data_IF_545399916412
#
_entry.id   IF_545399916412
#
_cell.length_a   1.000
_cell.length_b   1.000
_cell.length_c   1.000
_cell.angle_alpha   90.00
_cell.angle_beta   90.00
_cell.angle_gamma   90.00
#
_symmetry.space_group_name_H-M   'P 1'
#
loop_
_entity.id
_entity.type
_entity.pdbx_description
1 polymer ?
#
# COMPACT_ATOMS: atom_id res chain seq x y z
N UNK A 1 30.60 -29.12 47.09
CA UNK A 1 30.21 -30.58 45.69
C UNK A 1 30.00 -29.56 44.66
N UNK A 2 30.22 -30.07 43.43
CA UNK A 2 30.34 -29.34 42.25
C UNK A 2 29.13 -30.72 41.25
N UNK A 3 27.98 -30.18 41.27
CA UNK A 3 27.35 -30.62 40.36
C UNK A 3 27.72 -30.71 38.95
N UNK A 4 28.16 -31.48 38.37
CA UNK A 4 28.41 -31.43 37.14
C UNK A 4 27.06 -32.11 35.84
N UNK A 5 26.46 -31.49 35.74
CA UNK A 5 25.25 -31.83 34.42
C UNK A 5 25.59 -32.02 33.23
N UNK A 6 26.19 -33.40 31.98
CA UNK A 6 26.22 -33.26 31.18
C UNK A 6 24.81 -33.28 30.00
N UNK A 7 25.06 -32.23 29.35
CA UNK A 7 23.62 -32.25 28.72
C UNK A 7 24.40 -32.76 27.20
N UNK A 8 23.21 -33.64 26.28
CA UNK A 8 23.54 -33.81 24.96
C UNK A 8 23.96 -32.68 24.06
N UNK A 9 24.37 -32.58 23.03
CA UNK A 9 25.01 -31.74 21.84
C UNK A 9 23.40 -31.30 21.52
N UNK A 10 22.29 -32.43 21.34
CA UNK A 10 21.08 -31.89 20.88
C UNK A 10 20.48 -31.00 21.59
N UNK A 11 20.78 -31.39 23.03
CA UNK A 11 20.14 -30.61 23.93
C UNK A 11 20.36 -29.24 23.85
N UNK A 12 21.61 -29.05 24.11
CA UNK A 12 22.55 -27.95 24.34
C UNK A 12 22.46 -26.83 22.84
N UNK A 13 21.70 -27.52 21.79
CA UNK A 13 21.53 -26.89 20.74
C UNK A 13 20.36 -26.46 20.79
N UNK A 14 19.27 -27.22 20.98
CA UNK A 14 17.99 -26.69 21.32
C UNK A 14 18.02 -25.45 22.46
N UNK A 15 18.51 -25.98 23.46
CA UNK A 15 18.63 -24.26 24.22
C UNK A 15 19.21 -23.57 24.22
N UNK A 16 20.61 -23.73 23.41
CA UNK A 16 20.79 -22.42 22.75
C UNK A 16 20.14 -21.63 21.43
N UNK A 17 19.22 -22.22 20.80
CA UNK A 17 18.12 -21.89 19.80
C UNK A 17 16.98 -21.21 20.56
N UNK A 18 16.42 -22.04 21.79
CA UNK A 18 15.36 -20.75 22.47
C UNK A 18 15.74 -20.04 22.78
N UNK A 19 17.22 -19.60 23.44
CA UNK A 19 17.43 -18.50 24.21
C UNK A 19 18.07 -17.25 22.79
N UNK A 20 18.22 -17.85 21.55
CA UNK A 20 18.30 -17.01 20.48
C UNK A 20 17.06 -16.39 20.16
N UNK A 21 16.17 -17.30 20.23
CA UNK A 21 14.39 -16.71 20.15
C UNK A 21 13.89 -16.06 20.69
N UNK A 22 14.18 -16.44 22.30
CA UNK A 22 13.66 -15.50 23.21
C UNK A 22 14.45 -14.10 22.84
N UNK A 23 15.78 -14.02 22.61
CA UNK A 23 16.60 -12.83 22.49
C UNK A 23 16.16 -11.70 21.70
N UNK A 24 15.47 -12.47 20.45
CA UNK A 24 15.44 -11.87 19.34
C UNK A 24 13.70 -11.21 19.04
N UNK A 25 13.21 -12.05 20.02
CA UNK A 25 11.62 -11.23 20.66
C UNK A 25 11.83 -10.51 21.13
N UNK A 26 12.55 -10.47 22.26
CA UNK A 26 12.86 -9.29 22.94
C UNK A 26 13.29 -7.65 22.54
N UNK A 27 14.45 -8.03 21.59
CA UNK A 27 14.52 -6.79 20.49
C UNK A 27 13.61 -6.53 19.48
N UNK A 28 12.58 -7.18 19.22
CA UNK A 28 11.76 -6.71 18.28
C UNK A 28 10.33 -6.37 19.12
N UNK A 29 9.98 -6.36 20.47
CA UNK A 29 9.35 -5.73 21.18
C UNK A 29 9.66 -4.81 21.61
N UNK A 30 11.26 -4.36 22.16
CA UNK A 30 11.50 -3.76 22.19
C UNK A 30 11.15 -2.80 21.30
N UNK A 31 11.75 -2.73 20.03
CA UNK A 31 11.94 -1.95 18.73
C UNK A 31 10.53 -1.42 18.58
N UNK A 32 9.47 -2.36 19.03
CA UNK A 32 8.46 -1.98 18.17
C UNK A 32 7.54 -0.84 19.26
N UNK A 33 7.61 -0.92 20.43
CA UNK A 33 7.36 0.12 21.89
C UNK A 33 7.84 1.00 21.62
N UNK A 34 9.37 1.60 21.23
CA UNK A 34 10.18 2.47 20.71
C UNK A 34 9.08 3.41 19.65
N UNK A 35 8.85 2.33 18.24
CA UNK A 35 8.21 3.17 17.51
C UNK A 35 7.26 3.89 17.97
N UNK A 36 6.38 2.71 18.73
CA UNK A 36 4.78 3.53 18.95
C UNK A 36 5.00 4.87 20.06
N UNK A 37 6.13 4.78 20.64
CA UNK A 37 5.70 6.19 21.46
C UNK A 37 6.19 7.85 20.19
N UNK A 38 6.77 7.51 19.40
CA UNK A 38 6.78 8.59 18.12
C UNK A 38 5.60 9.27 18.04
N UNK A 39 5.65 10.87 18.23
CA UNK A 39 4.45 11.82 18.09
C UNK A 39 3.63 11.66 16.74
N UNK A 40 4.97 10.94 15.88
CA UNK A 40 4.60 11.11 14.04
C UNK A 40 5.41 9.90 13.35
N UNK A 41 4.36 9.38 12.61
CA UNK A 41 5.36 8.22 11.73
C UNK A 41 6.12 8.67 10.87
N UNK A 42 7.19 8.58 10.56
CA UNK A 42 7.88 8.49 8.83
C UNK A 42 8.50 7.33 8.64
N UNK A 43 8.83 6.91 7.39
CA UNK A 43 8.52 5.60 6.33
C UNK A 43 9.40 4.70 7.26
N UNK A 44 10.32 5.05 8.04
CA UNK A 44 11.59 4.36 8.38
C UNK A 44 10.98 3.65 9.46
N UNK A 45 9.98 4.35 10.10
CA UNK A 45 8.98 4.16 11.42
C UNK A 45 8.68 3.07 11.25
N UNK A 46 7.50 3.32 9.65
CA UNK A 46 6.17 2.45 9.50
C UNK A 46 6.84 1.30 8.96
N UNK A 47 8.23 1.33 8.33
CA UNK A 47 8.64 -0.15 7.54
C UNK A 47 9.36 -0.69 9.00
N UNK A 48 9.79 -0.31 10.28
CA UNK A 48 10.41 -0.72 11.10
C UNK A 48 9.10 -1.21 11.96
N UNK A 49 7.69 -0.89 12.17
CA UNK A 49 6.93 -1.68 12.64
C UNK A 49 6.49 -2.49 11.98
N UNK A 50 5.88 -2.67 11.14
CA UNK A 50 5.83 -3.43 9.86
C UNK A 50 6.91 -5.23 9.73
N UNK A 51 8.25 -4.53 10.08
CA UNK A 51 9.11 -5.76 10.17
C UNK A 51 8.96 -6.01 11.56
N UNK A 52 8.48 -5.49 12.52
CA UNK A 52 8.47 -6.37 14.33
C UNK A 52 7.26 -7.02 14.00
N UNK A 53 5.88 -6.68 13.98
CA UNK A 53 4.61 -7.38 13.46
C UNK A 53 5.13 -8.81 12.92
N UNK A 54 5.88 -8.63 11.65
CA UNK A 54 5.96 -9.35 11.16
C UNK A 54 6.90 -11.00 11.89
N UNK A 55 7.92 -10.51 12.69
CA UNK A 55 9.19 -11.34 13.29
C UNK A 55 8.41 -11.79 14.84
N UNK A 56 7.56 -10.93 15.27
CA UNK A 56 6.84 -10.89 16.22
C UNK A 56 5.60 -12.31 16.05
N UNK A 57 5.56 -12.49 14.85
CA UNK A 57 4.11 -13.23 14.11
C UNK A 57 2.97 -13.15 14.85
N UNK A 58 2.40 -11.69 14.34
CA UNK A 58 1.06 -11.02 13.98
C UNK A 58 0.51 -11.87 12.65
N UNK A 59 -0.55 -11.44 12.60
CA UNK A 59 -1.49 -12.17 11.48
C UNK A 59 -0.66 -11.00 9.85
N UNK A 60 -0.47 -11.38 9.12
CA UNK A 60 -0.24 -10.83 8.03
C UNK A 60 -1.10 -9.96 7.46
N UNK A 61 -2.56 -9.50 7.25
CA UNK A 61 -3.07 -8.63 7.13
C UNK A 61 -2.75 -7.18 8.53
N UNK A 62 -2.52 -7.42 9.71
CA UNK A 62 -1.45 -6.77 10.77
C UNK A 62 -0.47 -6.29 9.93
N UNK A 63 0.34 -7.26 9.93
CA UNK A 63 1.77 -6.78 9.46
C UNK A 63 1.71 -5.52 7.88
N UNK A 64 0.42 -6.23 7.07
CA UNK A 64 0.17 -5.24 5.57
C UNK A 64 0.05 -4.09 6.18
N UNK A 65 -0.64 -3.54 7.24
CA UNK A 65 -1.10 -2.62 7.88
C UNK A 65 -0.97 -1.34 8.83
N UNK A 66 0.58 -1.31 9.10
CA UNK A 66 1.46 -0.97 10.12
C UNK A 66 0.68 0.67 10.74
N UNK A 67 0.36 1.02 9.91
CA UNK A 67 -0.93 2.65 10.21
C UNK A 67 -2.00 2.45 10.87
N UNK A 68 -2.31 1.47 10.89
CA UNK A 68 -3.97 0.55 11.04
C UNK A 68 -3.59 0.64 12.36
N UNK A 69 -2.56 -0.38 12.55
CA UNK A 69 -2.05 -0.80 13.59
C UNK A 69 -1.66 0.05 15.10
N UNK A 70 -0.58 0.50 14.29
CA UNK A 70 -0.19 2.12 15.39
C UNK A 70 -1.24 3.22 16.26
N UNK A 71 -2.31 3.32 15.14
CA UNK A 71 -3.56 4.09 15.05
C UNK A 71 -4.95 3.11 16.33
N UNK A 72 -4.47 2.26 16.24
CA UNK A 72 -5.59 1.04 16.98
C UNK A 72 -4.85 0.96 18.28
N UNK A 73 -3.28 0.83 18.68
CA UNK A 73 -2.47 0.67 19.71
C UNK A 73 -2.28 2.14 20.45
N UNK A 74 -2.46 3.72 20.04
CA UNK A 74 -2.80 4.73 20.54
C UNK A 74 -3.87 5.29 20.93
N UNK A 75 -4.64 4.11 20.21
CA UNK A 75 -6.45 4.33 20.71
C UNK A 75 -6.60 3.26 21.61
N UNK A 76 -5.69 2.84 21.95
CA UNK A 76 -5.87 1.19 22.87
C UNK A 76 -6.97 0.81 22.81
N UNK A 77 -6.93 0.23 21.66
CA UNK A 77 -8.39 -0.33 21.05
C UNK A 77 -7.91 -1.13 19.62
N UNK A 78 -7.49 -2.05 19.70
CA UNK A 78 -6.61 -3.12 18.69
C UNK A 78 -7.79 -4.38 18.54
N UNK A 79 -8.81 -4.05 18.97
CA UNK A 79 -10.06 -4.97 18.30
C UNK A 79 -10.78 -4.21 17.05
N UNK A 80 -10.25 -2.82 16.53
CA UNK A 80 -10.84 -2.08 16.00
C UNK A 80 -9.84 -2.99 14.22
N UNK A 81 -8.91 -3.27 14.80
CA UNK A 81 -7.97 -3.54 13.11
C UNK A 81 -8.50 -4.50 12.70
N UNK A 82 -9.87 -6.03 13.36
CA UNK A 82 -10.78 -6.60 12.31
C UNK A 82 -11.38 -6.20 12.28
N UNK A 83 -12.26 -5.16 12.62
CA UNK A 83 -13.48 -4.34 12.40
C UNK A 83 -13.56 -3.64 11.07
N UNK A 84 -11.89 -3.16 11.07
CA UNK A 84 -11.87 -2.08 9.87
C UNK A 84 -11.81 -3.30 8.79
N UNK A 85 -10.88 -4.31 8.64
CA UNK A 85 -9.87 -5.05 7.65
C UNK A 85 -10.90 -5.97 6.97
N UNK A 86 -12.10 -6.33 8.14
CA UNK A 86 -12.69 -6.93 7.11
C UNK A 86 -14.40 -6.55 6.70
N UNK A 87 -14.04 -5.12 6.64
CA UNK A 87 -15.00 -3.55 5.85
C UNK A 87 -13.94 -3.23 4.61
N UNK A 88 -12.66 -3.88 4.66
CA UNK A 88 -11.90 -3.92 3.67
C UNK A 88 -10.84 -2.04 3.93
N UNK A 89 -11.15 -1.95 5.06
CA UNK A 89 -10.59 -0.87 4.93
C UNK A 89 -8.80 -1.07 5.68
N UNK A 90 -8.04 -0.67 4.91
CA UNK A 90 -6.31 -0.77 4.65
C UNK A 90 -5.71 0.46 4.99
N UNK A 91 -4.18 0.78 5.37
CA UNK A 91 -3.73 1.59 5.42
C UNK A 91 -3.81 2.96 4.15
N UNK A 92 -4.08 2.24 2.98
CA UNK A 92 -4.55 2.85 1.78
C UNK A 92 -5.56 3.74 1.69
N UNK A 93 -6.64 3.37 2.56
CA UNK A 93 -7.84 4.28 2.98
C UNK A 93 -6.82 5.46 3.48
N UNK A 94 -6.47 5.71 4.62
CA UNK A 94 -5.88 7.23 5.15
C UNK A 94 -5.99 7.94 4.15
N UNK A 95 -6.57 9.36 4.63
CA UNK A 95 -6.96 9.49 5.84
C UNK A 95 -8.45 9.25 5.60
N UNK A 96 -8.70 8.34 6.63
CA UNK A 96 -10.49 8.22 7.10
C UNK A 96 -11.65 9.54 7.40
N UNK A 97 -12.36 9.23 6.55
CA UNK A 97 -13.39 10.77 7.19
C UNK A 97 -14.07 10.19 8.50
N UNK A 98 -14.31 11.36 9.09
CA UNK A 98 -15.14 11.36 10.09
C UNK A 98 -15.92 10.19 10.67
N UNK A 99 -17.34 10.65 9.32
CA UNK A 99 -18.31 9.85 9.04
C UNK A 99 -18.32 8.23 8.71
N UNK A 100 -16.98 7.72 8.62
CA UNK A 100 -16.76 6.51 8.25
C UNK A 100 -16.60 5.68 9.65
N UNK A 101 -15.17 6.53 10.43
CA UNK A 101 -14.87 6.32 11.78
C UNK A 101 -15.99 5.80 12.71
N UNK A 102 -17.29 6.59 12.66
CA UNK A 102 -17.99 6.70 13.61
C UNK A 102 -18.94 5.56 13.50
N UNK A 103 -19.17 4.59 12.43
CA UNK A 103 -19.57 2.97 12.68
C UNK A 103 -19.27 2.23 13.46
N UNK A 104 -17.41 2.42 14.13
CA UNK A 104 -17.38 1.70 15.20
C UNK A 104 -16.82 2.20 16.47
N UNK A 105 -16.71 3.69 16.45
CA UNK A 105 -16.41 4.49 17.44
C UNK A 105 -17.58 5.45 17.71
N UNK A 106 -17.94 6.12 19.17
CA UNK A 106 -18.36 6.89 19.86
C UNK A 106 -17.65 8.22 19.71
N UNK A 107 -18.17 9.52 19.52
CA UNK A 107 -17.89 10.68 19.40
C UNK A 107 -16.88 11.05 19.98
N UNK A 108 -16.31 10.73 21.25
CA UNK A 108 -15.10 11.31 21.76
C UNK A 108 -14.02 10.49 21.05
N UNK A 109 -14.35 8.30 20.98
CA UNK A 109 -13.14 8.29 20.37
C UNK A 109 -13.28 8.86 18.90
N UNK A 110 -14.01 8.87 17.74
CA UNK A 110 -14.20 9.37 16.96
C UNK A 110 -12.98 10.95 16.96
N UNK A 111 -13.10 11.75 17.85
CA UNK A 111 -12.62 12.79 18.05
C UNK A 111 -10.98 12.65 18.06
N UNK A 112 -10.74 11.58 19.15
CA UNK A 112 -9.05 10.91 19.22
C UNK A 112 -8.66 10.33 18.37
N UNK A 113 -9.63 9.21 17.30
CA UNK A 113 -8.82 8.87 16.33
C UNK A 113 -9.00 9.89 15.27
N UNK A 114 -9.22 11.35 15.06
CA UNK A 114 -8.89 12.38 14.38
C UNK A 114 -7.69 12.96 14.49
N UNK A 115 -7.59 12.96 16.03
CA UNK A 115 -6.77 13.53 16.27
C UNK A 115 -5.32 13.05 16.07
N UNK A 116 -5.13 11.74 16.22
CA UNK A 116 -4.08 11.00 16.67
C UNK A 116 -4.08 10.09 14.82
N UNK A 117 -4.83 10.46 13.88
CA UNK A 117 -4.72 9.90 12.53
C UNK A 117 -3.68 10.87 12.00
N UNK A 118 -3.49 12.38 12.13
CA UNK A 118 -2.65 12.97 11.61
C UNK A 118 -1.22 12.64 11.95
N UNK A 119 -0.87 12.02 12.74
CA UNK A 119 0.25 11.43 13.19
C UNK A 119 0.80 10.23 12.09
N UNK A 120 -0.23 9.51 11.20
CA UNK A 120 0.16 8.98 10.32
C UNK A 120 0.33 9.40 9.10
N UNK A 121 0.04 10.61 8.82
CA UNK A 121 -0.27 11.05 7.51
C UNK A 121 1.20 11.59 6.94
N UNK A 122 1.58 11.85 5.63
CA UNK A 122 3.16 12.08 5.09
C UNK A 122 2.45 13.65 5.38
N UNK A 123 3.91 14.59 5.68
CA UNK A 123 3.74 15.61 6.00
C UNK A 123 4.64 16.11 4.42
N UNK A 124 5.58 15.40 3.78
CA UNK A 124 6.33 15.79 2.41
C UNK A 124 6.21 15.14 1.79
N UNK A 125 6.19 14.85 0.13
CA UNK A 125 6.50 13.82 -0.88
C UNK A 125 7.86 14.11 -1.12
N UNK A 126 8.92 13.74 -0.57
CA UNK A 126 10.26 12.95 -1.69
C UNK A 126 10.11 12.42 -2.85
N UNK A 127 9.88 13.25 -3.98
CA UNK A 127 9.62 13.52 -5.02
C UNK A 127 10.67 11.97 -5.66
N UNK A 128 10.38 11.13 -5.17
CA UNK A 128 10.45 10.18 -6.07
C UNK A 128 9.86 8.72 -6.44
N UNK A 129 8.83 9.22 -7.39
CA UNK A 129 7.86 8.50 -7.49
C UNK A 129 8.00 6.97 -7.89
N UNK A 130 8.50 6.04 -7.19
CA UNK A 130 8.58 4.53 -7.69
C UNK A 130 6.95 3.91 -7.17
N UNK A 131 5.81 4.52 -7.91
CA UNK A 131 4.63 4.14 -7.48
C UNK A 131 4.31 4.27 -6.04
N UNK A 132 4.72 5.04 -5.43
CA UNK A 132 4.11 5.19 -3.68
C UNK A 132 3.14 6.10 -3.65
N UNK A 133 2.38 5.33 -2.88
CA UNK A 133 0.66 5.93 -2.10
C UNK A 133 1.21 6.93 -1.04
N UNK A 134 0.87 8.08 -1.10
CA UNK A 134 1.12 8.91 0.33
C UNK A 134 -0.47 9.28 0.88
N UNK A 135 -0.34 8.91 2.33
CA UNK A 135 -1.55 9.80 2.69
C UNK A 135 -1.66 10.91 3.18
N UNK A 136 -1.92 11.95 2.52
CA UNK A 136 -2.14 13.01 2.59
C UNK A 136 -3.03 13.89 3.17
N UNK A 137 -3.52 15.35 3.98
CA UNK A 137 -4.63 15.55 4.52
C UNK A 137 -4.63 16.50 3.59
N UNK A 138 -4.08 17.30 2.37
CA UNK A 138 -4.77 18.15 1.76
C UNK A 138 -3.86 18.11 0.26
N UNK A 139 -3.80 17.88 -1.14
CA UNK A 139 -3.12 18.28 -2.18
C UNK A 139 -2.65 19.48 -1.87
N UNK A 140 -2.63 20.30 -1.15
CA UNK A 140 -2.36 21.84 -0.92
C UNK A 140 -0.40 21.17 -0.23
N UNK A 141 -0.47 20.16 0.43
CA UNK A 141 0.40 19.98 1.04
C UNK A 141 1.48 19.46 0.38
N UNK A 142 0.90 19.13 -1.34
CA UNK A 142 2.17 19.07 -1.99
C UNK A 142 2.63 20.38 -2.81
N UNK A 143 3.88 20.86 -2.72
CA UNK A 143 4.59 21.45 -3.68
C UNK A 143 4.44 21.45 -4.83
N UNK A 144 3.20 21.30 -5.76
CA UNK A 144 2.98 20.60 -6.71
C UNK A 144 2.19 22.28 -7.32
N UNK A 145 2.53 23.03 -8.14
CA UNK A 145 1.67 23.85 -9.17
C UNK A 145 1.06 23.44 -10.50
N UNK A 146 -0.18 23.19 -10.83
CA UNK A 146 -0.91 22.78 -11.29
C UNK A 146 -1.03 23.81 -12.35
N UNK A 147 -0.16 23.24 -14.01
CA UNK A 147 -0.01 24.12 -14.99
C UNK A 147 -1.12 23.84 -16.64
N UNK A 148 -1.55 22.85 -16.17
CA UNK A 148 -2.28 22.49 -17.48
C UNK A 148 -2.89 21.43 -17.33
N UNK A 149 -4.50 21.47 -17.92
CA UNK A 149 -5.65 20.22 -17.59
C UNK A 149 -4.98 19.13 -18.54
N UNK A 150 -4.72 17.89 -18.66
CA UNK A 150 -4.63 17.14 -19.80
C UNK A 150 -5.99 16.70 -19.69
N UNK A 151 -7.23 15.98 -19.13
CA UNK A 151 -8.03 15.34 -19.27
C UNK A 151 -9.30 14.80 -17.87
N UNK A 152 -10.02 13.82 -17.90
CA UNK A 152 -10.43 13.88 -16.73
C UNK A 152 -11.03 12.13 -17.20
N UNK A 153 -11.19 11.19 -16.08
CA UNK A 153 -12.31 9.95 -16.32
C UNK A 153 -13.01 9.70 -15.10
N UNK A 154 -13.21 8.47 -15.07
CA UNK A 154 -14.51 8.10 -14.31
C UNK A 154 -14.16 8.25 -12.57
N UNK A 155 -12.96 8.13 -12.48
CA UNK A 155 -12.27 8.31 -11.21
C UNK A 155 -11.41 9.88 -10.64
N UNK A 156 -11.39 10.86 -11.79
CA UNK A 156 -11.67 11.60 -11.33
C UNK A 156 -10.61 12.80 -12.91
N UNK A 157 -10.01 13.61 -12.11
CA UNK A 157 -9.42 15.06 -12.86
C UNK A 157 -7.51 14.75 -13.01
N UNK A 158 -6.94 14.72 -14.24
CA UNK A 158 -5.61 14.73 -14.69
C UNK A 158 -5.17 15.75 -14.85
N UNK A 159 -3.76 16.30 -14.16
CA UNK A 159 -3.63 17.30 -14.12
C UNK A 159 -1.99 17.53 -14.25
N UNK A 160 -1.22 18.25 -15.56
CA UNK A 160 -0.05 18.66 -15.80
C UNK A 160 0.47 19.34 -14.93
N UNK A 161 1.37 19.14 -13.66
CA UNK A 161 2.09 19.91 -12.43
C UNK A 161 2.75 19.99 -12.49
N UNK A 162 3.61 20.89 -12.08
CA UNK A 162 5.65 21.02 -11.78
C UNK A 162 5.33 21.39 -9.98
N UNK A 163 6.73 20.38 -9.80
CA UNK A 163 7.30 20.32 -8.25
C UNK A 163 8.04 21.97 -8.22
N UNK A 164 7.69 22.45 -7.39
CA UNK A 164 7.86 24.22 -7.05
C UNK A 164 9.27 24.22 -6.53
N UNK A 165 9.56 23.03 -5.87
CA UNK A 165 11.03 22.72 -5.50
C UNK A 165 12.27 22.48 -6.08
N UNK A 166 11.67 21.80 -7.42
CA UNK A 166 12.82 21.32 -8.15
C UNK A 166 12.68 21.31 -9.51
N UNK A 167 11.00 22.06 -9.93
CA UNK A 167 10.91 22.40 -11.27
C UNK A 167 10.51 20.97 -12.27
N UNK A 168 10.11 19.99 -11.35
CA UNK A 168 10.11 18.40 -12.17
C UNK A 168 8.77 18.84 -12.56
N UNK A 169 8.11 18.62 -13.79
CA UNK A 169 6.93 18.10 -14.20
C UNK A 169 6.40 16.59 -13.90
N UNK A 170 5.59 16.75 -13.76
CA UNK A 170 4.48 14.85 -13.65
C UNK A 170 3.04 15.54 -14.19
N UNK A 171 2.79 14.09 -13.98
CA UNK A 171 0.96 14.01 -14.33
C UNK A 171 0.61 13.93 -13.03
N UNK A 172 -0.64 14.21 -12.52
CA UNK A 172 -1.12 14.52 -11.30
C UNK A 172 -2.73 13.91 -11.41
N UNK A 173 -3.17 12.42 -11.36
CA UNK A 173 -4.35 12.26 -11.53
C UNK A 173 -5.41 12.01 -9.84
N UNK A 174 -5.85 12.82 -9.81
CA UNK A 174 -6.66 13.33 -8.65
C UNK A 174 -7.93 12.38 -8.45
N UNK A 175 -8.34 11.80 -7.12
CA UNK A 175 -9.60 10.77 -7.12
C UNK A 175 -10.68 11.50 -6.21
N UNK A 176 -11.45 11.78 -6.76
CA UNK A 176 -12.75 12.32 -5.70
C UNK A 176 -13.41 11.20 -4.70
N UNK A 177 -13.30 11.32 -3.69
CA UNK A 177 -13.85 10.10 -2.61
C UNK A 177 -15.32 10.38 -2.28
N UNK A 178 -16.19 9.17 -2.36
CA UNK A 178 -17.26 9.51 -2.53
C UNK A 178 -17.97 9.34 -1.43
N UNK A 179 -19.25 9.60 -1.18
CA UNK A 179 -19.62 10.05 0.14
C UNK A 179 -20.30 8.81 0.91
N UNK A 180 -20.88 7.92 0.10
CA UNK A 180 -21.23 6.68 0.23
C UNK A 180 -19.70 5.71 0.27
N UNK A 181 -20.45 4.90 1.17
CA UNK A 181 -19.26 3.65 1.70
C UNK A 181 -19.26 2.68 0.32
N UNK A 182 -20.04 2.38 -0.18
CA UNK A 182 -20.66 1.17 -1.17
C UNK A 182 -19.78 1.58 -2.16
N UNK A 183 -19.88 3.27 -2.83
CA UNK A 183 -19.38 3.62 -4.16
C UNK A 183 -17.91 3.56 -3.29
N UNK A 184 -17.49 4.22 -2.31
CA UNK A 184 -15.77 4.26 -1.61
C UNK A 184 -14.88 3.11 -1.35
N UNK A 185 -15.79 1.89 -1.14
CA UNK A 185 -15.43 0.57 -1.11
C UNK A 185 -15.02 0.23 -2.57
N UNK A 186 -15.74 0.64 -3.31
CA UNK A 186 -15.65 0.30 -5.05
C UNK A 186 -14.70 1.07 -5.44
N UNK A 187 -14.39 2.35 -5.04
CA UNK A 187 -13.53 3.10 -5.41
C UNK A 187 -11.88 2.68 -5.11
N UNK A 188 -12.08 2.54 -3.74
CA UNK A 188 -10.63 1.63 -3.22
C UNK A 188 -10.13 0.61 -3.58
N UNK A 189 -11.09 -0.35 -4.30
CA UNK A 189 -10.76 -1.71 -4.18
C UNK A 189 -10.36 -1.85 -5.88
N UNK A 190 -10.76 -0.76 -7.17
CA UNK A 190 -9.50 0.26 -7.85
C UNK A 190 -8.45 0.46 -7.75
N UNK A 191 -8.94 1.58 -6.72
CA UNK A 191 -7.05 2.41 -6.35
C UNK A 191 -6.18 1.48 -6.26
N UNK A 192 -6.53 0.34 -5.51
CA UNK A 192 -5.62 -0.96 -4.56
C UNK A 192 -4.89 -1.69 -5.84
N UNK A 193 -5.94 -1.73 -6.21
CA UNK A 193 -5.73 -2.32 -7.99
C UNK A 193 -4.77 -2.15 -8.71
N UNK A 194 -5.18 -0.53 -9.22
CA UNK A 194 -4.13 0.60 -9.79
C UNK A 194 -2.84 0.32 -8.99
N UNK A 195 -2.27 0.88 -8.10
CA UNK A 195 -1.29 0.94 -7.27
C UNK A 195 -0.75 -0.38 -6.92
N UNK A 196 -1.13 -1.37 -6.93
CA UNK A 196 -0.45 -2.60 -7.01
C UNK A 196 -0.22 -3.28 -8.18
N UNK A 197 -1.07 -2.85 -8.77
CA UNK A 197 -0.55 -3.31 -10.82
C UNK A 197 0.88 -2.35 -10.71
N UNK A 198 0.93 -1.15 -10.50
CA UNK A 198 1.88 -0.38 -10.67
C UNK A 198 3.40 -0.58 -9.74
N UNK A 199 3.20 -0.94 -8.65
CA UNK A 199 4.17 -1.15 -7.58
C UNK A 199 4.80 -2.56 -8.44
N UNK A 200 4.13 -3.76 -8.51
CA UNK A 200 4.63 -4.78 -8.76
C UNK A 200 5.20 -4.71 -10.41
N UNK A 201 4.41 -3.98 -11.08
CA UNK A 201 5.19 -3.77 -12.57
C UNK A 201 6.19 -3.15 -12.39
N UNK A 202 7.42 -4.06 -13.71
CA UNK A 202 8.52 -3.52 -13.67
C UNK A 202 8.44 -2.74 -14.62
N UNK A 203 7.89 -2.69 -15.76
CA UNK A 203 7.24 -2.02 -16.67
C UNK A 203 6.11 -1.65 -17.05
N UNK A 204 5.50 -0.75 -18.07
CA UNK A 204 4.17 -1.14 -18.89
C UNK A 204 5.01 -1.30 -20.31
N UNK A 205 3.84 -2.04 -21.14
CA UNK A 205 4.24 -2.64 -22.61
C UNK A 205 4.14 -1.22 -23.67
N UNK A 206 4.39 -0.16 -23.28
CA UNK A 206 4.39 1.11 -24.02
C UNK A 206 6.10 1.34 -23.99
N UNK A 207 6.47 1.59 -22.77
CA UNK A 207 8.29 1.29 -22.44
C UNK A 207 8.73 0.05 -23.11
N UNK A 208 7.98 -1.26 -22.80
CA UNK A 208 8.84 -2.01 -23.41
C UNK A 208 8.95 -1.91 -25.02
N UNK A 209 7.88 -1.64 -25.64
CA UNK A 209 7.68 -1.42 -27.10
C UNK A 209 8.73 -0.41 -27.81
N UNK A 210 8.96 0.81 -27.22
CA UNK A 210 9.74 1.60 -27.41
C UNK A 210 11.12 1.62 -27.23
N UNK A 211 11.55 0.13 -26.00
CA UNK A 211 13.18 0.09 -25.62
C UNK A 211 13.76 -0.90 -26.90
N UNK A 212 15.35 -0.64 -26.98
CA UNK A 212 16.04 -1.71 -27.89
C UNK A 212 16.18 -3.52 -27.02
N UNK A 213 15.05 -4.23 -27.53
CA UNK A 213 14.61 -5.19 -26.82
C UNK A 213 15.57 -6.43 -27.13
N UNK A 214 15.69 -6.62 -25.82
CA UNK A 214 16.84 -8.22 -25.88
C UNK A 214 16.05 -9.22 -25.73
N UNK A 215 16.77 -11.07 -25.64
CA UNK A 215 15.61 -11.82 -26.48
C UNK A 215 14.89 -12.15 -25.25
N UNK A 216 14.85 -12.07 -23.82
CA UNK A 216 14.11 -12.45 -22.47
C UNK A 216 12.92 -11.27 -22.72
N UNK A 217 13.61 -10.15 -23.07
CA UNK A 217 12.20 -9.31 -23.22
C UNK A 217 11.34 -9.60 -24.83
N UNK A 218 11.51 -10.13 -25.77
CA UNK A 218 11.24 -10.11 -26.81
C UNK A 218 10.26 -11.56 -26.49
N UNK A 219 10.53 -12.40 -25.94
CA UNK A 219 9.59 -13.44 -25.38
C UNK A 219 8.99 -13.50 -24.40
N UNK A 220 8.53 -12.45 -23.64
CA UNK A 220 7.66 -11.33 -22.70
C UNK A 220 6.84 -10.68 -23.79
N UNK A 221 7.29 -10.24 -25.01
CA UNK A 221 6.15 -9.57 -25.81
C UNK A 221 5.63 -10.41 -26.44
N UNK A 222 5.97 -11.46 -26.94
CA UNK A 222 5.71 -12.33 -27.89
C UNK A 222 4.62 -12.90 -26.23
N UNK A 223 4.92 -13.30 -25.69
CA UNK A 223 3.84 -14.21 -24.56
C UNK A 223 3.18 -13.45 -24.26
N UNK A 224 2.92 -12.18 -24.46
CA UNK A 224 1.86 -11.06 -23.74
C UNK A 224 0.23 -11.00 -25.00
N UNK A 225 0.61 -11.29 -25.86
CA UNK A 225 -0.25 -11.24 -26.51
C UNK A 225 -0.95 -12.36 -26.50
N UNK A 226 -0.86 -13.42 -25.81
CA UNK A 226 -1.44 -14.74 -25.23
C UNK A 226 -2.31 -14.09 -23.97
N UNK A 227 -1.68 -13.86 -23.15
CA UNK A 227 -1.96 -13.27 -22.11
C UNK A 227 -2.97 -12.30 -22.72
N UNK A 228 -2.69 -11.01 -22.94
CA UNK A 228 -3.73 -10.20 -23.51
C UNK A 228 -5.02 -10.75 -24.04
N UNK A 229 -4.80 -11.69 -24.85
CA UNK A 229 -6.14 -12.24 -25.78
C UNK A 229 -7.06 -13.24 -24.71
N UNK A 230 -5.76 -13.82 -23.88
CA UNK A 230 -7.11 -15.14 -23.10
C UNK A 230 -7.63 -13.64 -22.04
N UNK A 231 -7.37 -12.78 -21.43
CA UNK A 231 -7.64 -12.03 -20.31
C UNK A 231 -9.09 -11.25 -21.13
N UNK A 232 -8.91 -10.58 -22.56
CA UNK A 232 -9.90 -10.29 -22.94
C UNK A 232 -11.23 -11.53 -23.21
N UNK A 233 -10.85 -12.26 -23.58
CA UNK A 233 -11.68 -13.46 -23.77
C UNK A 233 -12.31 -13.37 -22.18
N UNK A 234 -11.42 -13.96 -21.44
CA UNK A 234 -12.64 -14.12 -20.22
C UNK A 234 -13.66 -12.89 -19.87
N UNK A 235 -12.93 -11.51 -19.84
CA UNK A 235 -13.94 -10.34 -19.78
C UNK A 235 -15.26 -10.26 -20.43
N UNK A 236 -14.55 -10.80 -22.23
CA UNK A 236 -16.32 -10.81 -23.43
C UNK A 236 -16.99 -12.06 -22.41
N UNK A 237 -16.48 -13.06 -22.03
CA UNK A 237 -17.72 -14.19 -21.24
C UNK A 237 -17.88 -13.36 -20.12
N UNK A 238 -17.96 -12.61 -19.30
CA UNK A 238 -18.27 -11.65 -18.30
C UNK A 238 -19.37 -10.78 -18.27
N UNK A 239 -19.31 -10.40 -20.30
CA UNK A 239 -20.20 -9.50 -20.91
C UNK A 239 -19.34 -8.13 -20.56
N UNK A 240 -17.85 -7.77 -19.81
CA UNK A 240 -17.23 -6.48 -19.99
C UNK A 240 -16.53 -6.39 -20.25
N UNK A 241 -16.44 -4.83 -21.13
CA UNK A 241 -15.62 -4.39 -22.29
C UNK A 241 -14.44 -4.20 -21.48
N UNK A 242 -13.20 -4.05 -21.78
CA UNK A 242 -12.21 -2.85 -21.53
C UNK A 242 -12.86 -1.40 -21.63
N UNK A 243 -12.60 -0.96 -22.76
CA UNK A 243 -13.11 0.51 -23.12
C UNK A 243 -11.69 1.19 -23.50
N UNK A 244 -10.71 0.96 -23.11
CA UNK A 244 -9.76 1.77 -22.57
C UNK A 244 -8.33 0.61 -22.83
N UNK A 245 -8.13 -0.09 -23.86
CA UNK A 245 -7.20 -1.01 -24.08
C UNK A 245 -6.36 -0.37 -24.72
N UNK A 246 -4.63 -0.15 -24.29
CA UNK A 246 -3.49 0.80 -25.10
C UNK A 246 -2.38 -0.12 -24.25
N UNK A 247 -0.87 0.22 -24.54
CA UNK A 247 -0.29 -0.76 -24.08
C UNK A 247 0.04 -0.23 -22.34
N UNK A 248 0.26 1.37 -22.66
CA UNK A 248 0.29 2.15 -20.94
C UNK A 248 -1.01 1.36 -20.11
N UNK A 249 -1.98 0.86 -20.48
CA UNK A 249 -2.41 -0.10 -19.62
C UNK A 249 -2.41 -1.77 -19.44
N UNK A 250 -1.15 -2.10 -19.78
CA UNK A 250 -0.94 -3.35 -20.10
C UNK A 250 0.49 -3.53 -18.44
N UNK A 251 -0.10 -3.72 -17.74
CA UNK A 251 1.76 -3.95 -17.24
C UNK A 251 2.79 -5.12 -16.79
N UNK A 252 3.90 -4.87 -16.88
CA UNK A 252 4.54 -6.44 -17.37
C UNK A 252 5.10 -6.47 -15.84
N UNK A 253 5.36 -7.85 -15.13
CA UNK A 253 6.07 -8.32 -13.87
C UNK A 253 6.74 -9.40 -14.58
N UNK A 254 8.04 -9.72 -14.47
CA UNK A 254 9.05 -10.64 -14.73
C UNK A 254 7.97 -11.28 -16.02
N UNK A 255 7.91 -12.47 -16.45
CA UNK A 255 6.59 -13.20 -17.11
C UNK A 255 5.18 -12.94 -17.26
N UNK A 256 4.60 -12.60 -16.24
CA UNK A 256 3.23 -11.96 -16.43
C UNK A 256 3.03 -11.01 -16.84
N UNK A 257 1.82 -10.61 -17.44
CA UNK A 257 1.26 -9.64 -18.42
C UNK A 257 -0.35 -9.10 -17.56
N UNK A 258 -0.33 -8.37 -16.68
CA UNK A 258 -1.95 -7.72 -16.36
C UNK A 258 -2.36 -6.59 -17.20
N UNK A 259 -3.66 -6.89 -17.46
CA UNK A 259 -4.60 -5.55 -17.79
C UNK A 259 -4.91 -4.63 -16.67
N UNK A 260 -5.02 -3.55 -16.61
CA UNK A 260 -5.15 -2.56 -15.65
C UNK A 260 -6.23 -1.31 -16.45
N UNK A 261 -6.58 -0.49 -15.60
CA UNK A 261 -7.32 1.06 -16.28
C UNK A 261 -8.57 0.43 -16.79
N UNK A 262 -9.54 0.20 -16.22
CA UNK A 262 -10.58 -1.05 -16.62
C UNK A 262 -12.10 0.31 -16.62
N UNK A 263 -12.46 0.90 -17.66
CA UNK A 263 -13.53 1.84 -17.73
C UNK A 263 -14.62 1.16 -17.46
N UNK A 264 -14.38 1.08 -16.22
CA UNK A 264 -15.73 0.68 -15.41
C UNK A 264 -16.97 1.90 -15.57
N UNK A 265 -18.22 1.84 -16.19
CA UNK A 265 -19.39 2.86 -16.39
C UNK A 265 -19.96 2.66 -14.73
#
# INVERSE_FOLDING_TARGET
>A
MSLIVIISDSEANQQRKMVEEVSIWDRYKSTLETCLTKERLDKDTVDKIAACLTNLRYQESWCSNPKIYYLSRRMNRLDLIPEMLDHGVTDLWLPLQKRLVRKWLNDAETKAFMDIQESVLDEDVTFEPQGRHFALESMDNLDLERVKYLGAGGFGEVWHVHNRRNGQAYACKTMTRPVRYDNHAILMQNFTREIMGMRLADIDLADLLNADLNNDQLTILWHSIGCITSALAYLHGLKIRHDDLKPNNILIHGTNVLLTDFGFW
#
